data_IF_633740922705
#
_entry.id   IF_633740922705
#
_cell.length_a   1.000
_cell.length_b   1.000
_cell.length_c   1.000
_cell.angle_alpha   90.00
_cell.angle_beta   90.00
_cell.angle_gamma   90.00
#
_symmetry.space_group_name_H-M   'P 1'
#
loop_
_entity.id
_entity.type
_entity.pdbx_description
1 polymer ?
#
# COMPACT_ATOMS: atom_id res chain seq x y z
N UNK A 1 9.93 -21.93 16.40
CA UNK A 1 8.75 -22.91 15.98
C UNK A 1 8.94 -21.86 14.46
N UNK A 2 8.67 -22.40 12.90
CA UNK A 2 8.03 -21.97 12.06
C UNK A 2 8.92 -20.60 11.57
N UNK A 3 10.04 -20.93 10.20
CA UNK A 3 10.60 -20.18 9.50
C UNK A 3 9.41 -19.74 8.25
N UNK A 4 8.34 -19.28 8.40
CA UNK A 4 7.54 -18.47 6.91
C UNK A 4 8.09 -17.98 6.23
N UNK A 5 8.80 -18.21 5.18
CA UNK A 5 9.69 -17.78 4.10
C UNK A 5 9.48 -15.99 3.90
N UNK A 6 10.75 -15.47 4.40
CA UNK A 6 10.99 -14.84 3.95
C UNK A 6 10.77 -14.89 2.54
N UNK A 7 10.11 -14.61 1.77
CA UNK A 7 9.56 -14.35 0.02
C UNK A 7 10.55 -13.27 0.26
N UNK A 8 11.71 -12.92 -0.79
CA UNK A 8 11.69 -11.64 -0.94
C UNK A 8 11.46 -10.90 -1.90
N UNK A 9 10.80 -9.96 -0.85
CA UNK A 9 10.05 -8.59 -1.42
C UNK A 9 10.40 -8.05 -1.86
N UNK A 10 9.98 -7.56 -3.22
CA UNK A 10 11.02 -6.36 -3.81
C UNK A 10 9.84 -5.16 -3.62
N UNK A 11 10.60 -4.02 -3.26
CA UNK A 11 9.92 -2.62 -2.58
C UNK A 11 10.55 -2.22 -3.63
N UNK A 12 9.52 -1.40 -4.15
CA UNK A 12 9.94 -0.16 -5.14
C UNK A 12 9.17 1.43 -4.69
N UNK A 13 10.01 2.36 -4.34
CA UNK A 13 9.26 3.40 -4.12
C UNK A 13 9.24 4.01 -5.72
N UNK A 14 7.41 4.94 -6.10
CA UNK A 14 7.25 5.82 -7.15
C UNK A 14 7.79 6.94 -7.10
N UNK A 15 8.56 7.77 -8.09
CA UNK A 15 8.36 8.92 -8.22
C UNK A 15 7.70 9.42 -9.24
N UNK A 16 6.32 10.01 -8.90
CA UNK A 16 5.48 10.59 -9.85
C UNK A 16 5.83 11.77 -11.05
N UNK A 17 5.40 11.65 -12.06
CA UNK A 17 5.79 12.53 -13.14
C UNK A 17 5.24 13.88 -13.04
N UNK A 18 6.43 15.46 -12.39
CA UNK A 18 5.60 16.57 -12.14
C UNK A 18 6.35 16.76 -11.64
N UNK A 19 6.68 16.29 -10.55
CA UNK A 19 7.69 16.24 -9.06
C UNK A 19 8.89 17.13 -9.31
N UNK A 20 8.60 18.27 -9.36
CA UNK A 20 10.36 18.82 -9.24
C UNK A 20 11.38 18.02 -8.37
N UNK A 21 12.46 18.75 -8.46
CA UNK A 21 14.02 17.94 -7.84
C UNK A 21 13.53 17.85 -6.40
N UNK A 22 12.63 18.14 -5.80
CA UNK A 22 12.30 18.04 -4.42
C UNK A 22 11.10 17.21 -4.03
N UNK A 23 10.07 16.81 -5.54
CA UNK A 23 8.93 16.25 -5.15
C UNK A 23 8.67 14.88 -4.17
N UNK A 24 9.23 14.27 -3.87
CA UNK A 24 9.37 13.07 -2.88
C UNK A 24 9.30 13.94 -1.44
N UNK A 25 7.90 13.60 -0.90
CA UNK A 25 7.78 14.14 0.86
C UNK A 25 8.62 13.45 1.46
N UNK A 26 8.78 14.19 2.71
CA UNK A 26 9.69 13.49 3.75
C UNK A 26 9.19 12.12 4.51
N UNK A 27 8.01 11.80 4.13
CA UNK A 27 7.21 10.50 4.70
C UNK A 27 7.83 9.37 3.70
N UNK A 28 7.89 9.59 2.35
CA UNK A 28 8.69 9.00 1.23
C UNK A 28 10.09 8.74 1.84
N UNK A 29 11.11 9.61 2.12
CA UNK A 29 12.38 10.09 2.16
C UNK A 29 12.40 9.00 3.29
N UNK A 30 11.50 9.46 4.35
CA UNK A 30 11.98 8.30 6.19
C UNK A 30 11.42 6.77 5.42
N UNK A 31 10.45 6.56 5.21
CA UNK A 31 9.80 4.88 4.67
C UNK A 31 11.35 4.34 4.06
N UNK A 32 11.77 4.98 3.21
CA UNK A 32 12.75 4.43 2.19
C UNK A 32 14.04 4.11 3.37
N UNK A 33 14.49 5.10 4.02
CA UNK A 33 15.33 4.92 5.05
C UNK A 33 14.98 4.10 6.00
N UNK A 34 14.02 3.76 6.86
CA UNK A 34 13.25 2.51 7.39
C UNK A 34 13.63 1.09 7.08
N UNK A 35 13.45 1.31 5.59
CA UNK A 35 13.41 -0.19 4.90
C UNK A 35 14.58 -0.74 4.51
N UNK A 36 15.96 0.47 3.94
CA UNK A 36 17.06 0.28 4.38
C UNK A 36 17.37 -0.36 5.51
N UNK A 37 17.22 0.07 6.35
CA UNK A 37 17.68 -0.34 8.16
C UNK A 37 17.35 -1.81 8.15
N UNK A 38 16.23 -2.21 7.93
CA UNK A 38 15.59 -3.56 7.52
C UNK A 38 15.77 -4.39 6.71
N UNK A 39 16.74 -4.19 6.44
CA UNK A 39 17.35 -4.84 5.24
C UNK A 39 16.75 -5.79 3.97
N UNK A 40 15.71 -4.98 3.64
CA UNK A 40 14.77 -4.55 2.60
C UNK A 40 15.28 -4.29 1.02
N UNK A 41 16.58 -3.88 1.32
CA UNK A 41 16.76 -3.25 -0.46
C UNK A 41 15.67 -2.91 -1.34
N UNK A 42 15.47 -1.36 -0.68
CA UNK A 42 14.42 -0.51 -1.24
C UNK A 42 14.99 -0.12 -2.41
N UNK A 43 14.36 0.07 -3.85
CA UNK A 43 14.73 0.85 -5.37
C UNK A 43 13.79 1.81 -5.51
N UNK A 44 14.60 3.37 -5.85
CA UNK A 44 13.34 4.19 -6.35
C UNK A 44 13.24 3.90 -8.58
N UNK A 45 12.07 4.23 -8.14
CA UNK A 45 11.82 3.92 -9.80
C UNK A 45 11.17 5.10 -10.34
N UNK A 46 10.63 5.38 -11.37
CA UNK A 46 9.78 6.39 -11.69
C UNK A 46 8.81 5.71 -12.13
N UNK A 47 7.48 6.32 -13.12
CA UNK A 47 6.41 6.06 -13.44
C UNK A 47 6.56 4.97 -14.45
N UNK A 48 7.54 5.28 -15.70
CA UNK A 48 7.79 4.76 -17.00
C UNK A 48 8.14 3.22 -16.28
N UNK A 49 9.18 3.35 -15.53
CA UNK A 49 10.10 2.02 -15.10
C UNK A 49 9.33 1.24 -13.88
N UNK A 50 8.40 1.68 -13.65
CA UNK A 50 6.63 1.18 -12.17
C UNK A 50 6.19 -0.13 -13.13
N UNK A 51 5.96 0.26 -14.53
CA UNK A 51 5.01 -0.53 -15.96
C UNK A 51 5.63 -1.75 -15.72
N UNK A 52 7.13 -1.64 -16.21
CA UNK A 52 8.24 -2.50 -16.49
C UNK A 52 8.10 -3.59 -15.16
N UNK A 53 8.45 -2.90 -13.96
CA UNK A 53 8.43 -4.70 -13.10
C UNK A 53 6.99 -4.74 -12.16
N UNK A 54 6.13 -4.14 -12.52
CA UNK A 54 4.53 -4.46 -12.25
C UNK A 54 4.17 -6.18 -12.85
N UNK A 55 5.34 -6.95 -13.57
CA UNK A 55 4.79 -7.76 -14.19
C UNK A 55 5.55 -9.01 -13.24
N UNK A 56 6.34 -8.39 -12.53
CA UNK A 56 7.44 -9.23 -11.23
C UNK A 56 6.21 -10.01 -9.79
N UNK A 57 5.85 -10.93 -9.97
CA UNK A 57 5.65 -11.69 -7.91
C UNK A 57 6.24 -10.78 -7.54
N UNK A 58 5.28 -11.17 -6.30
CA UNK A 58 5.59 -10.25 -5.06
C UNK A 58 6.15 -8.96 -4.87
N UNK A 59 6.04 -8.19 -5.53
CA UNK A 59 6.19 -6.86 -5.77
C UNK A 59 5.82 -5.88 -5.05
N UNK A 60 6.43 -5.06 -4.26
CA UNK A 60 5.26 -3.57 -3.71
C UNK A 60 5.74 -2.32 -3.81
N UNK A 61 4.44 -1.72 -4.10
CA UNK A 61 4.98 -0.32 -4.84
C UNK A 61 4.15 0.77 -3.77
N UNK A 62 5.40 1.56 -3.53
CA UNK A 62 5.31 2.74 -2.31
C UNK A 62 4.88 3.82 -3.12
N UNK A 63 3.52 4.44 -2.81
CA UNK A 63 3.37 5.51 -3.45
C UNK A 63 3.10 7.06 -2.66
N UNK A 64 3.36 7.79 -2.85
CA UNK A 64 3.39 9.02 -1.62
C UNK A 64 1.59 9.36 -1.79
N UNK A 65 0.95 8.99 -3.00
CA UNK A 65 -0.50 9.72 -2.99
C UNK A 65 -1.12 8.51 -4.04
N UNK A 66 -2.39 8.12 -3.77
CA UNK A 66 -3.41 7.45 -4.38
C UNK A 66 -4.17 7.92 -5.45
N UNK A 67 -3.48 8.62 -6.31
CA UNK A 67 -3.91 9.41 -7.32
C UNK A 67 -3.43 9.27 -8.49
N UNK A 68 -3.67 9.85 -9.73
CA UNK A 68 -3.14 9.86 -11.16
C UNK A 68 -2.94 8.44 -12.13
N UNK A 69 -2.72 8.32 -12.85
CA UNK A 69 -2.31 7.45 -13.62
C UNK A 69 -1.56 5.86 -13.16
N UNK A 70 -0.39 6.38 -12.58
CA UNK A 70 0.17 5.15 -12.15
C UNK A 70 -0.16 4.56 -10.87
N UNK A 71 -1.03 4.89 -10.27
CA UNK A 71 -1.71 4.61 -8.91
C UNK A 71 -3.23 3.50 -9.68
N UNK A 72 -3.52 4.28 -10.59
CA UNK A 72 -4.51 3.73 -11.60
C UNK A 72 -4.15 2.53 -12.12
N UNK A 73 -3.41 2.27 -12.74
CA UNK A 73 -2.34 1.32 -13.52
C UNK A 73 -1.89 0.24 -12.54
N UNK A 74 -1.62 0.50 -11.24
CA UNK A 74 -0.98 -0.47 -10.81
C UNK A 74 -1.83 -0.92 -9.66
N UNK A 75 -2.42 -0.27 -9.19
CA UNK A 75 -4.28 -0.71 -8.32
C UNK A 75 -4.99 -2.30 -9.13
N UNK A 76 -5.49 -1.81 -10.60
CA UNK A 76 -5.74 -2.81 -11.53
C UNK A 76 -4.90 -4.37 -11.56
N UNK A 77 -3.74 -3.88 -11.25
CA UNK A 77 -2.41 -4.86 -11.34
C UNK A 77 -2.83 -6.19 -10.29
N UNK A 78 -3.35 -7.21 -10.48
CA UNK A 78 -3.55 -8.06 -9.36
C UNK A 78 -2.10 -8.96 -9.12
N UNK A 79 -1.17 -8.99 -9.62
CA UNK A 79 0.10 -9.47 -9.33
C UNK A 79 0.65 -8.42 -8.20
N UNK A 80 0.59 -7.45 -8.07
CA UNK A 80 1.29 -6.55 -7.53
C UNK A 80 0.89 -5.74 -6.09
N UNK A 81 1.24 -5.42 -4.97
CA UNK A 81 0.49 -4.47 -3.89
C UNK A 81 0.78 -3.54 -4.02
N UNK A 82 0.12 -2.19 -3.57
CA UNK A 82 0.43 -0.61 -3.33
C UNK A 82 -0.11 -0.19 -2.11
N UNK A 83 1.28 0.27 -1.66
CA UNK A 83 1.14 0.65 -0.34
C UNK A 83 1.32 2.16 -0.52
N UNK A 84 1.13 2.98 1.00
CA UNK A 84 1.83 4.03 1.26
C UNK A 84 2.85 4.24 1.70
N UNK A 85 3.78 5.44 2.33
CA UNK A 85 4.62 5.14 2.85
C UNK A 85 4.68 5.17 4.65
N UNK A 86 3.36 5.68 4.95
CA UNK A 86 2.82 5.13 6.47
C UNK A 86 2.76 3.70 6.69
N UNK A 87 2.19 3.07 5.71
CA UNK A 87 2.02 1.50 5.69
C UNK A 87 2.89 0.71 5.74
N UNK A 88 3.95 1.26 5.09
CA UNK A 88 5.00 0.42 5.14
C UNK A 88 6.13 0.38 6.37
N UNK A 89 6.11 2.24 6.73
CA UNK A 89 7.03 2.71 8.18
C UNK A 89 6.15 1.58 9.33
N UNK A 90 4.59 1.95 9.11
CA UNK A 90 4.41 1.05 10.74
C UNK A 90 3.97 -0.57 10.77
N UNK A 91 4.52 -1.40 9.51
CA UNK A 91 4.62 -2.65 9.45
C UNK A 91 6.17 -2.59 10.17
N UNK A 92 6.83 -2.25 9.49
CA UNK A 92 8.68 -2.15 10.00
C UNK A 92 8.66 -2.40 11.05
N UNK A 93 7.81 -0.82 11.92
CA UNK A 93 8.02 -0.83 13.27
C UNK A 93 7.62 -1.52 14.11
N UNK A 94 6.18 -2.26 13.85
CA UNK A 94 5.73 -3.17 14.51
C UNK A 94 5.74 -4.60 14.25
N UNK A 95 7.16 -4.58 13.55
CA UNK A 95 7.53 -6.30 13.02
C UNK A 95 6.59 -6.88 12.22
N UNK A 96 5.83 -6.28 11.39
CA UNK A 96 4.59 -6.93 11.22
C UNK A 96 4.59 -7.29 9.44
N UNK A 97 4.11 -7.79 8.70
CA UNK A 97 4.14 -8.44 7.32
C UNK A 97 3.64 -7.31 6.66
N UNK A 98 4.00 -6.64 5.67
CA UNK A 98 2.92 -5.62 4.52
C UNK A 98 1.81 -6.36 4.17
N UNK A 99 0.58 -5.89 4.70
CA UNK A 99 -0.42 -6.33 4.21
C UNK A 99 -0.88 -7.29 2.84
N UNK A 100 -1.02 -8.87 2.56
CA UNK A 100 -1.50 -8.95 1.34
C UNK A 100 -2.95 -9.10 0.93
N UNK A 101 -3.51 -7.60 1.39
CA UNK A 101 -5.20 -7.34 0.63
C UNK A 101 -4.66 -7.17 -0.95
N UNK A 102 -6.14 -7.53 -1.43
CA UNK A 102 -6.41 -7.49 -3.00
C UNK A 102 -6.37 -5.96 -3.03
N UNK A 103 -6.54 -4.99 -2.37
CA UNK A 103 -6.70 -3.88 -2.69
C UNK A 103 -5.56 -2.75 -2.04
N UNK A 104 -5.26 -1.39 -2.37
CA UNK A 104 -3.85 -1.15 -2.33
C UNK A 104 -3.85 -0.40 -0.45
N UNK A 105 -2.90 -0.30 -0.14
CA UNK A 105 -3.10 -0.04 1.57
C UNK A 105 -2.10 1.09 1.88
N UNK A 106 -3.14 2.49 1.96
CA UNK A 106 -2.47 3.53 2.20
C UNK A 106 -1.94 3.82 3.25
N UNK A 107 -2.33 3.15 4.62
CA UNK A 107 -2.39 3.24 6.14
C UNK A 107 -2.68 1.88 6.87
N UNK A 108 -2.29 1.81 7.76
CA UNK A 108 -2.39 0.45 8.63
C UNK A 108 -3.56 0.86 9.79
N UNK A 109 -3.90 1.83 9.83
CA UNK A 109 -4.65 2.89 10.45
C UNK A 109 -6.23 1.73 11.11
N UNK A 110 -6.64 1.07 10.27
CA UNK A 110 -7.81 0.28 10.61
C UNK A 110 -7.45 -1.00 10.70
N UNK A 111 -6.10 -1.65 10.70
CA UNK A 111 -5.86 -2.86 10.49
C UNK A 111 -6.47 -3.47 11.39
N UNK A 112 -7.17 -5.04 11.15
CA UNK A 112 -7.70 -5.69 12.15
C UNK A 112 -9.04 -5.14 12.32
N UNK A 113 -9.60 -4.02 11.88
CA UNK A 113 -10.98 -3.40 11.81
C UNK A 113 -11.84 -3.84 10.65
N UNK A 114 -13.34 -4.55 11.26
CA UNK A 114 -14.16 -5.05 10.32
C UNK A 114 -15.26 -3.94 10.43
N UNK A 115 -15.60 -3.08 9.51
CA UNK A 115 -16.29 -1.89 9.23
C UNK A 115 -18.25 -2.40 8.44
N UNK A 116 -19.10 -2.25 8.68
CA UNK A 116 -20.38 -1.88 8.25
C UNK A 116 -21.23 -0.74 8.56
N UNK A 117 -21.54 -0.12 7.17
CA UNK A 117 -22.20 1.30 7.10
C UNK A 117 -23.74 0.67 7.31
N UNK A 118 -24.52 0.96 7.92
CA UNK A 118 -26.41 1.05 7.74
C UNK A 118 -26.43 2.70 7.86
N UNK A 119 -28.21 2.75 6.75
CA UNK A 119 -28.57 4.23 6.48
C UNK A 119 -27.88 4.95 5.71
N UNK A 120 -26.92 4.94 5.24
CA UNK A 120 -26.41 5.76 4.26
C UNK A 120 -26.58 5.69 2.86
N UNK A 121 -26.50 6.70 1.87
CA UNK A 121 -26.44 6.45 0.74
C UNK A 121 -25.36 5.69 -0.37
N UNK A 122 -25.82 4.75 -1.37
CA UNK A 122 -25.44 4.04 -1.84
C UNK A 122 -23.84 4.43 -2.24
N UNK A 123 -23.83 6.17 -2.87
CA UNK A 123 -22.62 6.22 -3.26
C UNK A 123 -21.23 6.54 -2.15
N UNK A 124 -22.30 6.95 -0.89
CA UNK A 124 -21.13 7.31 0.09
C UNK A 124 -20.60 5.80 1.02
N UNK A 125 -21.55 4.26 0.43
CA UNK A 125 -21.20 2.95 1.19
C UNK A 125 -19.97 3.06 -0.12
N UNK A 126 -19.35 3.40 -1.00
CA UNK A 126 -18.71 2.64 -1.96
C UNK A 126 -17.28 3.98 -1.71
N UNK A 127 -17.41 4.92 -0.60
CA UNK A 127 -16.10 5.85 -0.75
C UNK A 127 -15.83 5.45 0.69
N UNK A 128 -16.63 4.87 1.62
CA UNK A 128 -16.09 4.41 3.28
C UNK A 128 -15.88 2.99 3.02
N UNK A 129 -16.48 2.01 2.20
CA UNK A 129 -15.51 0.59 1.52
C UNK A 129 -13.88 1.20 1.17
N UNK A 130 -13.66 2.14 0.62
CA UNK A 130 -12.65 2.15 -0.67
C UNK A 130 -11.75 2.82 0.84
N UNK A 131 -12.23 3.92 1.46
CA UNK A 131 -10.86 4.48 2.74
C UNK A 131 -11.21 2.99 3.79
N UNK A 132 -11.80 2.46 4.10
CA UNK A 132 -11.44 1.68 5.33
C UNK A 132 -10.51 0.71 4.16
N UNK A 133 -10.82 0.23 2.88
CA UNK A 133 -9.40 -0.52 2.72
C UNK A 133 -8.20 0.01 2.61
N UNK A 134 -8.19 1.17 2.19
CA UNK A 134 -6.89 2.18 1.92
C UNK A 134 -6.45 2.11 3.45
N UNK A 135 -6.95 2.13 5.06
CA UNK A 135 -6.91 2.34 6.37
C UNK A 135 -6.29 0.54 6.57
N UNK A 136 -6.38 -0.02 5.72
CA UNK A 136 -5.95 -1.64 5.93
C UNK A 136 -7.19 -2.71 7.02
N UNK A 137 -8.69 -1.71 6.82
CA UNK A 137 -9.84 -2.40 7.57
C UNK A 137 -10.59 -3.62 6.50
N UNK A 138 -11.39 -4.05 7.37
CA UNK A 138 -12.10 -4.91 5.99
C UNK A 138 -13.75 -4.23 6.06
N UNK A 139 -14.25 -4.13 5.11
CA UNK A 139 -15.66 -3.29 4.72
C UNK A 139 -16.74 -4.69 4.35
N UNK A 140 -17.53 -4.67 5.38
CA UNK A 140 -19.18 -6.00 5.06
C UNK A 140 -19.99 -5.08 4.84
N UNK A 141 -20.83 -6.06 4.12
CA UNK A 141 -22.06 -5.25 3.49
C UNK A 141 -23.38 -5.82 4.64
N UNK A 142 -23.33 -6.66 5.59
CA UNK A 142 -23.90 -7.29 6.50
C UNK A 142 -22.78 -6.91 7.67
N UNK A 143 -23.71 -6.65 8.67
CA UNK A 143 -23.06 -7.27 10.33
C UNK A 143 -22.92 -8.42 10.50
N UNK A 144 -21.88 -9.46 11.13
CA UNK A 144 -21.69 -10.92 11.11
C UNK A 144 -20.45 -10.69 12.43
N UNK A 145 -21.14 -11.65 13.07
CA UNK A 145 -20.30 -11.77 14.43
C UNK A 145 -18.32 -11.90 14.33
N UNK A 146 -17.67 -11.53 14.59
CA UNK A 146 -16.62 -11.56 14.78
C UNK A 146 -15.72 -12.97 15.25
#
# INVERSE_FOLDING_TARGET
MDKKLKKEVKIFFIISEGCSDDGVNDCMKMAYQEAVEADLSPKWLTAAESTEEAGTKNTVFILQEFAGDVFEKLSKTKSVRVCGPMCLRSCIAEGLGIPENKSAVFTTAMRNIVVTASQVPPAVKIEIKQKVGFMGGVYMNNLVES
#
